data_IF_014425951819
#
_entry.id   IF_014425951819
#
_cell.length_a   1.000
_cell.length_b   1.000
_cell.length_c   1.000
_cell.angle_alpha   90.00
_cell.angle_beta   90.00
_cell.angle_gamma   90.00
#
_symmetry.space_group_name_H-M   'P 1'
#
loop_
_entity.id
_entity.type
_entity.pdbx_description
1 polymer ?
#
# COMPACT_ATOMS: atom_id res chain seq x y z
N UNK A 1 54.22 24.95 -56.76
CA UNK A 1 54.29 25.00 -55.26
C UNK A 1 53.20 24.33 -54.91
N UNK A 2 53.70 22.74 -54.58
CA UNK A 2 52.58 21.66 -53.71
C UNK A 2 52.46 21.96 -52.42
N UNK A 3 51.62 22.44 -51.75
CA UNK A 3 51.31 22.53 -50.55
C UNK A 3 51.05 20.82 -49.34
N UNK A 4 52.14 20.38 -48.86
CA UNK A 4 52.33 19.19 -48.17
C UNK A 4 50.84 19.36 -47.50
N UNK A 5 50.06 18.80 -47.49
CA UNK A 5 48.75 17.99 -46.37
C UNK A 5 48.86 17.29 -45.50
N UNK A 6 49.28 17.90 -44.06
CA UNK A 6 49.74 17.44 -43.08
C UNK A 6 49.07 16.44 -42.55
N UNK A 7 49.24 14.78 -43.17
CA UNK A 7 48.14 13.60 -42.46
C UNK A 7 48.03 13.39 -41.02
N UNK A 8 48.80 13.86 -39.97
CA UNK A 8 48.77 13.87 -38.71
C UNK A 8 48.01 14.50 -37.62
N UNK A 9 46.86 15.39 -38.34
CA UNK A 9 45.87 16.18 -38.21
C UNK A 9 44.80 15.57 -38.13
N UNK A 10 44.99 14.66 -38.90
CA UNK A 10 43.94 13.49 -39.00
C UNK A 10 43.25 12.48 -38.52
N UNK A 11 44.51 11.81 -38.02
CA UNK A 11 44.57 10.69 -37.54
C UNK A 11 44.47 11.12 -35.97
N UNK A 12 44.87 12.43 -35.08
CA UNK A 12 44.01 12.57 -34.35
C UNK A 12 42.97 12.59 -33.84
N UNK A 13 41.95 13.36 -34.87
CA UNK A 13 40.43 13.32 -35.14
C UNK A 13 39.91 12.55 -34.66
N UNK A 14 40.39 11.48 -35.48
CA UNK A 14 39.46 9.95 -35.84
C UNK A 14 39.40 9.25 -34.38
N UNK A 15 40.80 9.07 -33.75
CA UNK A 15 40.78 8.46 -32.73
C UNK A 15 40.04 9.48 -31.36
N UNK A 16 39.41 10.62 -31.62
CA UNK A 16 38.75 11.04 -30.22
C UNK A 16 37.51 10.69 -30.81
N UNK A 17 36.87 10.65 -32.20
CA UNK A 17 35.26 9.91 -32.41
C UNK A 17 35.26 8.80 -32.14
N UNK A 18 36.28 7.72 -32.13
CA UNK A 18 36.34 6.53 -31.77
C UNK A 18 36.38 6.13 -30.32
N UNK A 19 36.90 7.17 -29.71
CA UNK A 19 36.60 6.88 -27.95
C UNK A 19 35.33 7.68 -27.16
N UNK A 20 34.28 8.43 -28.24
CA UNK A 20 33.52 8.79 -27.85
C UNK A 20 32.40 7.63 -28.58
N UNK A 21 32.56 6.89 -28.97
CA UNK A 21 31.70 5.92 -29.35
C UNK A 21 31.53 4.86 -28.38
N UNK A 22 32.57 4.21 -27.98
CA UNK A 22 33.13 3.57 -26.59
C UNK A 22 32.37 3.81 -25.58
N UNK A 23 32.31 5.06 -25.08
CA UNK A 23 31.95 5.33 -23.84
C UNK A 23 29.92 5.35 -24.33
N UNK A 24 29.89 5.61 -25.27
CA UNK A 24 28.06 5.86 -25.85
C UNK A 24 27.46 4.62 -25.17
N UNK A 25 28.53 3.48 -26.21
CA UNK A 25 28.41 2.04 -26.27
C UNK A 25 28.16 1.53 -24.67
N UNK A 26 29.30 1.78 -23.81
CA UNK A 26 29.13 1.49 -22.28
C UNK A 26 27.58 2.30 -21.53
N UNK A 27 27.37 3.64 -21.63
CA UNK A 27 26.69 4.21 -21.51
C UNK A 27 25.17 3.30 -21.57
N UNK A 28 25.10 3.07 -22.36
CA UNK A 28 23.80 2.39 -23.63
C UNK A 28 23.58 0.87 -22.79
N UNK A 29 24.64 0.26 -22.19
CA UNK A 29 24.08 -1.07 -21.92
C UNK A 29 24.10 -0.44 -20.39
N UNK A 30 24.63 0.25 -19.32
CA UNK A 30 24.38 0.51 -18.19
C UNK A 30 22.85 1.45 -17.84
N UNK A 31 22.36 2.14 -18.58
CA UNK A 31 21.29 2.59 -18.64
C UNK A 31 20.32 1.97 -18.51
N UNK A 32 20.04 1.16 -19.14
CA UNK A 32 18.53 0.63 -18.78
C UNK A 32 18.37 -0.17 -17.43
N UNK A 33 19.72 -0.77 -16.87
CA UNK A 33 19.81 -1.36 -15.65
C UNK A 33 19.73 -0.61 -14.59
N UNK A 34 20.18 0.93 -15.09
CA UNK A 34 19.63 1.70 -13.64
C UNK A 34 18.32 2.45 -13.67
N UNK A 35 17.80 2.38 -14.86
CA UNK A 35 16.14 3.22 -15.37
C UNK A 35 15.56 1.93 -14.18
N UNK A 36 16.01 0.62 -14.59
CA UNK A 36 15.31 -0.59 -13.85
C UNK A 36 14.54 -0.50 -12.40
N UNK A 37 16.44 -0.27 -12.07
CA UNK A 37 16.37 -0.16 -10.08
C UNK A 37 15.55 1.14 -10.20
N UNK A 38 15.60 2.17 -10.66
CA UNK A 38 14.99 3.40 -10.16
C UNK A 38 13.33 2.97 -10.10
N UNK A 39 13.27 2.52 -11.08
CA UNK A 39 11.60 1.79 -11.27
C UNK A 39 11.15 0.70 -9.96
N UNK A 40 11.93 0.10 -9.84
CA UNK A 40 11.89 -0.97 -8.42
C UNK A 40 12.02 0.29 -7.39
N UNK A 41 12.33 0.81 -7.31
CA UNK A 41 12.46 2.04 -6.00
C UNK A 41 11.22 2.31 -5.88
N UNK A 42 10.51 3.12 -6.87
CA UNK A 42 9.66 3.60 -7.03
C UNK A 42 8.40 2.88 -6.52
N UNK A 43 8.52 1.53 -6.84
CA UNK A 43 7.10 0.96 -6.77
C UNK A 43 7.45 -0.08 -5.41
N UNK A 44 8.60 0.00 -5.13
CA UNK A 44 8.76 -0.20 -3.77
C UNK A 44 8.33 0.30 -2.81
N UNK A 45 8.49 1.96 -2.85
CA UNK A 45 7.94 2.98 -1.86
C UNK A 45 6.67 3.41 -2.26
N UNK A 46 5.67 2.59 -2.93
CA UNK A 46 4.06 2.58 -3.40
C UNK A 46 3.83 1.54 -2.44
N UNK A 47 4.11 0.58 -2.44
CA UNK A 47 4.10 -0.60 -1.78
C UNK A 47 4.21 -0.35 -0.43
N UNK A 48 5.06 0.31 0.28
CA UNK A 48 5.52 0.91 1.80
C UNK A 48 4.31 1.74 2.48
N UNK A 49 3.95 3.04 1.06
CA UNK A 49 2.76 3.28 1.45
C UNK A 49 1.39 2.91 1.91
N UNK A 50 1.13 2.02 0.86
CA UNK A 50 -0.20 1.37 1.25
C UNK A 50 -0.23 0.48 1.89
N UNK A 51 0.63 -0.27 3.00
CA UNK A 51 1.30 -1.08 3.62
C UNK A 51 0.62 0.24 4.83
N UNK A 52 1.21 1.12 5.01
CA UNK A 52 1.71 2.42 6.28
C UNK A 52 -0.05 2.70 6.40
N UNK A 53 -0.90 3.14 5.19
CA UNK A 53 -2.26 3.70 5.15
C UNK A 53 -2.97 2.74 5.40
N UNK A 54 -2.80 1.52 5.21
CA UNK A 54 -3.85 -0.06 5.47
C UNK A 54 -3.43 -0.10 7.20
N UNK A 55 -2.40 0.18 7.63
CA UNK A 55 -2.45 0.40 9.01
C UNK A 55 -3.24 1.07 9.60
N UNK A 56 -2.92 2.10 9.20
CA UNK A 56 -3.86 3.32 9.78
C UNK A 56 -5.24 3.27 9.25
N UNK A 57 -5.36 2.83 8.74
CA UNK A 57 -7.01 3.20 8.10
C UNK A 57 -7.45 1.46 9.21
N UNK A 58 -7.26 0.61 9.22
CA UNK A 58 -7.42 -0.22 10.68
C UNK A 58 -7.52 0.11 11.69
N UNK A 59 -6.18 1.18 12.43
CA UNK A 59 -6.60 1.95 13.85
C UNK A 59 -7.44 2.71 13.56
N UNK A 60 -7.60 3.88 12.20
CA UNK A 60 -8.83 4.78 12.73
C UNK A 60 -10.32 4.06 13.06
N UNK A 61 -10.19 2.95 12.00
CA UNK A 61 -11.35 2.00 11.91
C UNK A 61 -11.45 1.48 13.18
N UNK A 62 -10.84 0.80 13.96
CA UNK A 62 -11.30 0.47 15.10
C UNK A 62 -11.85 1.70 16.61
N UNK A 63 -10.62 2.28 16.53
CA UNK A 63 -10.73 3.69 17.18
C UNK A 63 -12.27 4.31 17.41
N UNK A 64 -12.95 4.06 16.14
CA UNK A 64 -14.11 4.88 15.94
C UNK A 64 -15.46 4.08 16.04
N UNK A 65 -14.68 2.34 15.70
CA UNK A 65 -16.06 1.91 15.93
C UNK A 65 -16.35 1.34 17.35
N UNK A 66 -15.15 1.73 18.36
CA UNK A 66 -14.86 1.54 19.81
C UNK A 66 -15.37 2.54 20.39
N UNK A 67 -16.28 3.75 20.06
CA UNK A 67 -16.66 4.80 20.58
C UNK A 67 -18.23 4.40 20.90
N UNK A 68 -18.91 4.57 21.62
CA UNK A 68 -20.37 4.37 21.88
C UNK A 68 -21.20 5.20 21.10
N UNK A 69 -22.42 4.76 20.05
CA UNK A 69 -22.94 4.56 19.68
C UNK A 69 -22.79 4.58 17.93
N UNK A 70 -21.16 4.07 17.89
CA UNK A 70 -21.22 3.80 16.40
C UNK A 70 -20.90 2.54 15.89
N UNK A 71 -21.04 2.63 14.75
CA UNK A 71 -21.63 1.38 13.92
C UNK A 71 -20.46 0.88 13.10
N UNK A 72 -20.69 -0.54 12.74
CA UNK A 72 -19.40 -1.44 11.86
C UNK A 72 -19.22 -0.34 10.51
N UNK A 73 -20.52 -0.07 10.20
CA UNK A 73 -20.75 1.02 8.81
C UNK A 73 -20.22 2.22 8.69
N UNK A 74 -19.66 2.59 9.75
CA UNK A 74 -19.58 4.20 10.00
C UNK A 74 -17.61 3.60 10.17
N UNK A 75 -17.36 2.84 10.96
CA UNK A 75 -15.63 2.24 10.66
C UNK A 75 -15.22 1.85 9.67
N UNK A 76 -15.80 1.25 8.67
CA UNK A 76 -16.09 0.85 7.30
C UNK A 76 -15.69 2.24 6.41
N UNK A 77 -16.54 2.95 6.39
CA UNK A 77 -16.58 4.19 5.98
C UNK A 77 -15.55 5.23 5.99
N UNK A 78 -14.79 5.03 7.05
CA UNK A 78 -13.56 5.91 7.59
C UNK A 78 -12.19 5.09 6.94
N UNK A 79 -12.03 3.92 6.96
CA UNK A 79 -11.30 3.39 6.48
C UNK A 79 -11.24 3.55 5.24
N UNK A 80 -12.11 3.12 4.66
CA UNK A 80 -12.31 3.60 3.50
C UNK A 80 -12.01 4.39 2.29
N UNK A 81 -12.61 6.30 3.01
CA UNK A 81 -11.93 7.19 3.04
C UNK A 81 -10.49 7.64 3.19
N UNK A 82 -9.34 6.67 3.90
CA UNK A 82 -8.56 6.95 4.18
C UNK A 82 -7.94 5.87 2.88
N UNK A 83 -7.86 4.80 2.65
CA UNK A 83 -7.42 4.12 1.43
C UNK A 83 -7.88 5.01 0.16
N UNK A 84 -8.86 5.76 0.13
CA UNK A 84 -9.22 6.19 -1.19
C UNK A 84 -8.24 7.41 -1.52
N UNK A 85 -7.47 8.01 -0.42
CA UNK A 85 -6.63 9.44 -0.43
C UNK A 85 -5.26 8.59 -1.57
N UNK A 86 -5.49 7.75 -1.21
CA UNK A 86 -4.16 6.70 -1.80
C UNK A 86 -4.37 6.29 -3.09
N UNK A 87 -5.86 6.45 -3.13
CA UNK A 87 -6.32 5.44 -4.67
C UNK A 87 -5.98 3.86 -4.44
N UNK A 88 -5.92 3.12 -3.29
CA UNK A 88 -6.21 2.06 -2.97
C UNK A 88 -7.46 1.38 -4.09
N UNK A 89 -7.33 0.89 -4.63
CA UNK A 89 -8.36 -0.14 -5.50
C UNK A 89 -8.48 -1.39 -5.16
N UNK A 90 -9.88 -1.74 -5.18
CA UNK A 90 -10.70 -3.03 -4.24
C UNK A 90 -9.59 -3.96 -3.15
N UNK A 91 -9.86 -2.55 -2.06
CA UNK A 91 -9.52 -2.98 -0.84
C UNK A 91 -10.56 -3.36 -0.29
N UNK A 92 -10.42 -4.85 0.62
CA UNK A 92 -11.55 -5.19 1.48
C UNK A 92 -11.06 -5.49 2.67
N UNK A 93 -11.95 -4.19 3.58
CA UNK A 93 -12.61 -4.19 4.96
C UNK A 93 -13.29 -5.26 5.94
N UNK A 94 -12.86 -5.67 6.63
CA UNK A 94 -13.32 -6.13 7.68
C UNK A 94 -13.53 -6.15 9.28
N UNK A 95 -14.34 -5.91 9.75
CA UNK A 95 -14.44 -5.48 11.00
C UNK A 95 -14.85 -6.01 11.78
N UNK A 96 -14.30 -6.89 13.08
CA UNK A 96 -15.36 -8.13 13.61
C UNK A 96 -14.81 -7.95 15.32
N UNK A 97 -16.18 -7.96 15.40
CA UNK A 97 -16.09 -8.51 17.07
C UNK A 97 -15.43 -9.23 17.51
N UNK A 98 -15.11 -9.45 19.01
CA UNK A 98 -14.12 -10.76 19.73
C UNK A 98 -14.97 -12.19 19.35
N UNK A 99 -16.67 -12.41 19.63
CA UNK A 99 -17.63 -13.06 19.47
C UNK A 99 -17.44 -13.67 17.71
N UNK A 100 -16.85 -13.06 16.92
CA UNK A 100 -16.58 -13.50 15.78
C UNK A 100 -18.00 -14.18 14.57
N UNK A 101 -18.83 -13.67 14.42
CA UNK A 101 -19.72 -13.97 13.64
C UNK A 101 -19.79 -13.23 12.33
N UNK A 102 -18.72 -13.79 11.44
CA UNK A 102 -19.26 -13.27 9.69
C UNK A 102 -19.47 -13.79 9.13
N UNK A 103 -20.19 -13.41 7.40
CA UNK A 103 -20.95 -14.36 6.78
C UNK A 103 -20.05 -14.88 6.21
N UNK A 104 -20.49 -15.61 5.23
CA UNK A 104 -19.94 -16.49 4.28
C UNK A 104 -18.85 -15.38 2.99
N UNK A 105 -19.07 -14.33 3.06
CA UNK A 105 -18.51 -12.87 2.33
C UNK A 105 -17.53 -12.13 3.31
N UNK A 106 -17.24 -12.65 4.81
CA UNK A 106 -16.62 -11.95 5.73
C UNK A 106 -17.15 -10.66 6.29
N UNK A 107 -18.23 -10.07 5.60
CA UNK A 107 -19.31 -8.92 6.53
C UNK A 107 -19.67 -9.57 7.97
N UNK A 108 -19.07 -8.64 9.47
CA UNK A 108 -19.93 -8.84 10.17
C UNK A 108 -21.18 -8.66 10.39
N UNK A 109 -22.15 -9.59 10.52
CA UNK A 109 -23.14 -9.75 10.94
C UNK A 109 -23.72 -9.32 12.28
N UNK A 110 -24.45 -7.79 11.59
CA UNK A 110 -24.98 -7.33 13.09
C UNK A 110 -23.90 -6.20 13.96
N UNK A 111 -24.97 -5.28 14.52
CA UNK A 111 -24.71 -4.11 15.61
C UNK A 111 -23.48 -5.05 16.33
N UNK A 112 -22.25 -3.96 17.11
CA UNK A 112 -21.33 -4.78 18.05
C UNK A 112 -22.05 -4.65 19.33
N UNK A 113 -22.56 -5.69 19.82
CA UNK A 113 -23.31 -5.80 20.74
C UNK A 113 -22.33 -5.65 21.66
N UNK A 114 -22.87 -4.97 22.72
CA UNK A 114 -22.92 -4.59 24.45
C UNK A 114 -22.01 -5.11 25.00
N UNK A 115 -21.49 -6.69 24.59
CA UNK A 115 -20.71 -7.69 25.33
C UNK A 115 -19.32 -7.69 24.34
N UNK A 116 -19.14 -7.07 23.65
CA UNK A 116 -17.91 -7.39 22.85
C UNK A 116 -16.69 -6.52 23.34
N UNK A 117 -15.39 -7.27 23.87
CA UNK A 117 -14.86 -6.87 24.63
C UNK A 117 -13.30 -6.28 23.69
N UNK A 118 -13.49 -6.91 22.29
CA UNK A 118 -12.31 -6.45 21.12
C UNK A 118 -12.88 -6.52 20.10
N UNK A 119 -12.57 -5.46 19.54
CA UNK A 119 -12.70 -4.95 17.89
C UNK A 119 -11.54 -5.45 17.50
N UNK A 120 -11.53 -5.85 16.06
CA UNK A 120 -10.63 -6.31 14.94
C UNK A 120 -11.00 -5.81 14.02
N UNK A 121 -10.30 -4.99 13.07
CA UNK A 121 -10.27 -4.86 12.15
C UNK A 121 -9.23 -5.34 11.07
N UNK A 122 -9.15 -5.47 9.97
CA UNK A 122 -8.25 -6.11 8.75
C UNK A 122 -8.77 -5.91 7.45
N UNK A 123 -7.62 -5.64 7.05
CA UNK A 123 -7.82 -4.53 5.56
C UNK A 123 -6.74 -5.31 4.63
N UNK A 124 -7.46 -5.93 3.70
CA UNK A 124 -6.38 -6.56 2.29
C UNK A 124 -6.79 -6.15 0.93
N UNK A 125 -6.01 -5.58 0.37
CA UNK A 125 -5.39 -4.78 -0.90
C UNK A 125 -4.67 -5.61 -1.95
N UNK A 126 -5.13 -6.01 -2.67
CA UNK A 126 -4.52 -6.72 -3.75
C UNK A 126 -3.75 -6.23 -4.28
N UNK A 127 -2.30 -6.88 -4.80
CA UNK A 127 -1.28 -6.15 -5.19
C UNK A 127 -1.31 -5.99 -6.67
N UNK A 128 -1.96 -6.64 -7.15
CA UNK A 128 -1.94 -7.22 -8.93
C UNK A 128 -2.93 -5.88 -9.34
N UNK A 129 -4.15 -5.34 -8.62
CA UNK A 129 -4.32 -3.90 -9.21
C UNK A 129 -4.04 -2.50 -8.42
N UNK A 130 -2.90 -2.71 -7.29
CA UNK A 130 -2.40 -1.65 -7.16
C UNK A 130 -1.09 -1.28 -7.31
N UNK A 131 0.19 -1.98 -8.46
CA UNK A 131 0.92 -1.34 -8.52
C UNK A 131 0.92 -0.19 -9.59
N UNK A 132 2.09 0.59 -9.82
CA UNK A 132 2.03 1.66 -10.61
C UNK A 132 2.82 1.31 -11.76
N UNK A 133 3.95 0.52 -11.81
CA UNK A 133 4.47 0.47 -13.32
C UNK A 133 5.07 -1.53 -13.37
N UNK A 134 4.74 -1.86 -12.58
CA UNK A 134 4.96 -3.25 -12.95
C UNK A 134 3.38 -3.77 -13.29
N UNK A 135 3.53 -4.63 -14.41
CA UNK A 135 2.59 -5.63 -14.61
C UNK A 135 1.90 -6.07 -13.24
N UNK A 136 0.63 -6.38 -13.01
CA UNK A 136 0.08 -6.61 -11.85
C UNK A 136 0.14 -8.58 -11.69
N UNK A 137 0.36 -9.22 -13.33
CA UNK A 137 0.25 -10.34 -13.31
C UNK A 137 1.86 -10.82 -12.16
N UNK A 138 2.78 -10.10 -12.31
CA UNK A 138 4.16 -10.39 -11.54
C UNK A 138 3.32 -10.69 -10.11
N UNK A 139 2.22 -10.26 -9.39
CA UNK A 139 2.47 -10.68 -7.68
C UNK A 139 1.45 -11.77 -8.12
N UNK A 140 0.59 -11.99 -8.81
CA UNK A 140 -0.62 -12.87 -9.08
C UNK A 140 -1.99 -12.44 -7.88
N UNK A 141 -2.08 -13.62 -7.32
CA UNK A 141 -2.98 -12.81 -6.23
C UNK A 141 -2.47 -12.50 -4.45
N UNK A 142 -1.34 -11.96 -4.44
CA UNK A 142 -0.98 -11.67 -3.17
C UNK A 142 -1.40 -10.44 -3.06
N UNK A 143 -1.44 -10.06 -1.57
CA UNK A 143 -2.38 -8.95 -1.28
C UNK A 143 -1.11 -8.33 -0.22
N UNK A 144 -1.67 -7.48 0.20
CA UNK A 144 -0.96 -6.63 1.86
C UNK A 144 -2.34 -6.69 2.20
N UNK A 145 -1.32 -7.38 3.78
CA UNK A 145 -2.73 -7.59 4.94
C UNK A 145 -2.18 -6.81 6.06
N UNK A 146 -3.25 -5.67 6.71
CA UNK A 146 -3.33 -5.29 7.44
C UNK A 146 -4.11 -5.87 8.84
N UNK A 147 -3.72 -5.96 9.87
CA UNK A 147 -4.57 -6.07 10.98
C UNK A 147 -4.54 -5.55 12.32
N UNK A 148 -5.78 -5.14 13.31
CA UNK A 148 -5.46 -4.19 14.23
C UNK A 148 -6.45 -4.82 14.85
N UNK A 149 -6.39 -5.10 16.16
CA UNK A 149 -7.08 -5.11 17.31
C UNK A 149 -7.83 -4.38 18.35
N UNK A 150 -8.33 -3.58 18.92
CA UNK A 150 -8.72 -2.57 20.01
C UNK A 150 -9.35 -2.96 21.41
N UNK A 151 -9.08 -2.96 22.37
CA UNK A 151 -10.22 -3.27 23.93
C UNK A 151 -11.48 -2.36 23.51
N UNK A 152 -12.45 -2.83 23.83
CA UNK A 152 -13.51 -1.60 23.85
C UNK A 152 -13.60 -1.04 25.52
N UNK A 153 -13.92 -0.03 25.52
CA UNK A 153 -13.86 0.45 26.66
C UNK A 153 -15.22 0.71 27.06
N UNK A 154 -16.62 0.10 26.17
CA UNK A 154 -17.94 -0.29 26.83
C UNK A 154 -17.92 -1.18 28.01
N UNK A 155 -18.18 -0.61 29.03
CA UNK A 155 -18.32 -1.36 30.28
C UNK A 155 -19.33 -1.52 30.60
N UNK A 156 -19.34 -3.37 30.41
CA UNK A 156 -20.93 -4.04 30.26
C UNK A 156 -21.30 -3.30 31.64
N UNK A 157 -22.06 -2.29 31.68
CA UNK A 157 -23.25 -2.68 32.82
C UNK A 157 -23.08 -2.27 34.37
N UNK A 158 -22.44 -0.72 34.76
CA UNK A 158 -22.74 -0.56 35.80
C UNK A 158 -23.81 0.10 35.93
N UNK A 159 -24.74 -0.22 35.25
CA UNK A 159 -26.20 0.41 35.52
C UNK A 159 -26.99 -0.56 35.16
N UNK A 160 -26.86 -2.12 36.04
CA UNK A 160 -28.55 -3.05 36.08
C UNK A 160 -29.67 -1.56 36.66
N UNK A 161 -30.57 -1.01 36.22
CA UNK A 161 -31.79 -0.62 36.34
C UNK A 161 -32.48 -1.45 37.32
N UNK A 162 -31.97 -2.56 37.93
CA UNK A 162 -32.74 -3.14 39.16
C UNK A 162 -32.08 -3.18 40.43
N UNK A 163 -30.92 -2.30 40.81
CA UNK A 163 -30.73 -1.27 42.22
C UNK A 163 -31.87 -0.56 42.65
N UNK A 164 -32.25 0.16 41.56
CA UNK A 164 -33.46 1.46 42.32
C UNK A 164 -34.71 1.13 42.47
N UNK A 165 -35.10 -0.01 43.57
CA UNK A 165 -36.25 -0.11 43.86
C UNK A 165 -36.07 -0.21 45.76
#
# INVERSE_FOLDING_TARGET
MFSKLNPIRNRRRRRRNERTGATAVEFAMVAPMFMFIIILCIEFARLSMLRNTAHNACYEACRFVITDGATVADGRGRAQAILNRLGAVQATILINGADGSVDSVGNVIGELDGGTDVVQAQISIPLADNTLVLPGNIFGTRSIQARMSMQTERSAGFFNASDAN
#
